data_IF_880843720848
#
_entry.id   IF_880843720848
#
_cell.length_a   1.000
_cell.length_b   1.000
_cell.length_c   1.000
_cell.angle_alpha   90.00
_cell.angle_beta   90.00
_cell.angle_gamma   90.00
#
_symmetry.space_group_name_H-M   'P 1'
#
loop_
_entity.id
_entity.type
_entity.pdbx_description
1 polymer ?
#
# COMPACT_ATOMS: atom_id res chain seq x y z
N UNK A 1 11.25 2.38 -27.89
CA UNK A 1 10.55 2.33 -26.26
C UNK A 1 9.90 3.48 -25.66
N UNK A 2 8.09 3.28 -25.71
CA UNK A 2 7.73 4.53 -25.53
C UNK A 2 7.58 4.46 -23.86
N UNK A 3 7.56 5.74 -22.98
CA UNK A 3 8.40 5.66 -21.37
C UNK A 3 7.01 5.60 -20.92
N UNK A 4 5.33 5.69 -21.16
CA UNK A 4 4.42 5.64 -20.81
C UNK A 4 3.70 4.27 -20.73
N UNK A 5 4.60 3.24 -21.79
CA UNK A 5 3.93 2.19 -21.71
C UNK A 5 4.59 0.99 -20.54
N UNK A 6 4.03 0.87 -19.45
CA UNK A 6 4.75 0.29 -18.20
C UNK A 6 3.68 -0.02 -17.53
N UNK A 7 3.99 -1.58 -16.68
CA UNK A 7 3.03 -1.86 -16.17
C UNK A 7 3.81 -2.65 -14.94
N UNK A 8 3.41 -2.94 -13.41
CA UNK A 8 4.08 -3.14 -12.19
C UNK A 8 3.25 -4.83 -12.18
N UNK A 9 3.90 -5.28 -11.70
CA UNK A 9 3.39 -6.84 -11.09
C UNK A 9 4.39 -7.19 -9.98
N UNK A 10 3.11 -7.19 -8.27
CA UNK A 10 3.60 -7.66 -7.24
C UNK A 10 3.17 -8.74 -6.98
N UNK A 11 3.84 -9.64 -6.32
CA UNK A 11 3.39 -11.43 -6.18
C UNK A 11 4.22 -11.52 -4.44
N UNK A 12 2.74 -11.86 -4.02
CA UNK A 12 2.68 -11.96 -2.96
C UNK A 12 2.06 -13.02 -2.40
N UNK A 13 2.91 -13.70 -0.73
CA UNK A 13 2.52 -14.95 -0.51
C UNK A 13 0.96 -14.99 0.20
N UNK A 14 0.45 -13.83 -0.16
CA UNK A 14 -0.66 -13.85 0.82
C UNK A 14 -1.90 -13.16 -0.24
N UNK A 15 -3.04 -13.03 0.64
CA UNK A 15 -4.33 -12.14 -0.67
C UNK A 15 -4.64 -10.85 -0.13
N UNK A 16 -3.57 -10.08 0.53
CA UNK A 16 -4.01 -9.15 1.58
C UNK A 16 -3.26 -7.65 1.13
N UNK A 17 -3.73 -7.26 -0.40
CA UNK A 17 -3.30 -5.90 -1.14
C UNK A 17 -4.04 -5.29 -1.63
N UNK A 18 -3.93 -3.80 -2.06
CA UNK A 18 -4.35 -3.32 -2.68
C UNK A 18 -3.77 -2.36 -3.81
N UNK A 19 -5.07 -1.76 -4.65
CA UNK A 19 -3.79 -0.34 -5.49
C UNK A 19 -4.73 0.82 -5.04
N UNK A 20 -3.86 1.72 -4.46
CA UNK A 20 -4.40 2.89 -4.51
C UNK A 20 -5.18 3.45 -6.01
N UNK A 21 -6.29 3.93 -5.85
CA UNK A 21 -7.32 4.87 -6.55
C UNK A 21 -6.84 6.14 -6.64
N UNK A 22 -7.95 6.84 -7.31
CA UNK A 22 -7.18 8.11 -8.69
C UNK A 22 -6.53 9.86 -6.95
N UNK A 23 -7.64 9.34 -5.92
CA UNK A 23 -7.08 10.24 -4.76
C UNK A 23 -6.69 9.73 -3.71
N UNK A 24 -5.68 8.90 -3.82
CA UNK A 24 -4.26 7.89 -2.95
C UNK A 24 -5.53 6.99 -2.14
N UNK A 25 -7.04 6.93 -1.83
CA UNK A 25 -7.65 6.07 -0.65
C UNK A 25 -7.01 4.56 -1.53
N UNK A 26 -7.45 3.75 -0.14
CA UNK A 26 -7.25 2.53 -0.48
C UNK A 26 -7.66 1.24 0.81
N UNK A 27 -8.26 0.49 0.86
CA UNK A 27 -8.74 -0.59 1.99
C UNK A 27 -8.54 -1.70 1.30
N UNK A 28 -8.01 -2.50 2.48
CA UNK A 28 -7.98 -3.82 2.07
C UNK A 28 -9.11 -4.46 3.41
N UNK A 29 -9.75 -5.44 2.44
CA UNK A 29 -11.11 -6.12 3.86
C UNK A 29 -10.47 -7.13 4.24
N UNK A 30 -11.24 -7.70 5.43
CA UNK A 30 -10.99 -9.08 5.86
C UNK A 30 -9.83 -9.05 6.73
N UNK A 31 -9.04 -8.08 6.85
CA UNK A 31 -7.50 -8.67 7.88
C UNK A 31 -8.41 -9.46 9.18
N UNK A 32 -7.70 -10.68 9.54
CA UNK A 32 -8.30 -10.63 11.35
C UNK A 32 -7.33 -9.70 12.09
N UNK A 33 -7.84 -10.27 13.39
CA UNK A 33 -7.47 -8.81 14.50
C UNK A 33 -5.95 -9.08 14.94
N UNK A 34 -4.62 -8.40 14.91
CA UNK A 34 -3.24 -8.77 14.69
C UNK A 34 -2.70 -7.66 14.72
N UNK A 35 -1.18 -7.40 14.66
CA UNK A 35 -0.39 -6.69 14.61
C UNK A 35 0.64 -6.39 13.27
N UNK A 36 0.24 -6.08 12.24
CA UNK A 36 0.72 -6.12 10.81
C UNK A 36 1.58 -5.07 10.73
N UNK A 37 2.58 -5.77 9.71
CA UNK A 37 3.46 -4.60 8.95
C UNK A 37 3.34 -4.12 7.89
N UNK A 38 2.47 -2.96 7.08
CA UNK A 38 1.54 -2.75 5.95
C UNK A 38 3.29 -2.10 4.86
N UNK A 39 3.42 -2.58 3.71
CA UNK A 39 4.13 -1.30 3.07
C UNK A 39 3.55 -0.98 1.59
N UNK A 40 3.43 0.62 1.76
CA UNK A 40 3.47 1.20 0.59
C UNK A 40 4.57 1.38 -0.69
N UNK A 41 4.17 1.15 -1.66
CA UNK A 41 5.03 1.28 -2.83
C UNK A 41 4.76 2.37 -3.87
N UNK A 42 5.62 3.03 -4.36
CA UNK A 42 5.24 4.00 -5.75
C UNK A 42 6.48 4.02 -6.13
N UNK A 43 6.34 3.83 -7.78
CA UNK A 43 7.10 3.61 -9.45
C UNK A 43 7.96 4.36 -8.67
N UNK A 44 8.53 5.67 -8.52
CA UNK A 44 9.01 6.32 -8.51
C UNK A 44 9.54 6.80 -7.16
N UNK A 45 9.30 6.97 -6.09
CA UNK A 45 9.46 7.04 -5.27
C UNK A 45 9.39 6.40 -3.98
N UNK A 46 9.79 4.95 -4.18
CA UNK A 46 10.14 3.69 -3.29
C UNK A 46 9.29 3.22 -2.46
N UNK A 47 10.01 2.55 -1.53
CA UNK A 47 8.58 2.12 -0.21
C UNK A 47 8.78 3.10 1.03
N UNK A 48 7.16 2.49 1.53
CA UNK A 48 7.58 3.59 3.07
C UNK A 48 6.67 2.06 3.65
N UNK A 49 7.25 1.81 4.94
CA UNK A 49 6.69 0.83 5.98
C UNK A 49 6.00 1.74 7.19
N UNK A 50 4.48 1.12 7.87
CA UNK A 50 4.22 1.24 8.96
C UNK A 50 3.97 -0.02 9.75
N UNK A 51 3.23 -0.02 10.51
CA UNK A 51 2.57 -0.70 11.91
C UNK A 51 1.66 -0.31 12.33
N UNK A 52 0.39 -1.61 11.99
CA UNK A 52 -0.99 -1.16 12.13
C UNK A 52 -1.51 -2.26 13.05
N UNK A 53 -2.37 -1.79 14.26
CA UNK A 53 -2.68 -3.15 15.31
C UNK A 53 -4.36 -2.91 14.73
N UNK A 54 -4.98 -4.29 13.65
CA UNK A 54 -6.27 -4.19 13.79
C UNK A 54 -6.59 -5.02 14.88
N UNK A 55 -7.75 -4.18 15.35
CA UNK A 55 -8.92 -4.84 16.32
C UNK A 55 -10.22 -5.15 15.95
N UNK A 56 -11.21 -5.22 16.87
CA UNK A 56 -12.77 -5.82 16.34
C UNK A 56 -13.44 -4.67 15.38
N UNK A 57 -12.19 -3.36 14.46
CA UNK A 57 -12.61 -2.96 13.67
C UNK A 57 -12.00 -1.71 12.78
N UNK A 58 -12.44 -1.44 12.14
CA UNK A 58 -11.36 -0.55 11.06
C UNK A 58 -10.17 0.12 11.78
N UNK A 59 -8.59 0.03 11.09
CA UNK A 59 -7.70 0.92 11.57
C UNK A 59 -7.36 1.51 10.37
N UNK A 60 -6.77 2.58 10.31
CA UNK A 60 -6.27 3.62 9.34
C UNK A 60 -4.74 3.92 9.25
N UNK A 61 -4.24 4.23 8.69
CA UNK A 61 -2.93 4.42 8.12
C UNK A 61 -2.83 5.44 6.88
N UNK A 62 -1.65 6.28 7.11
CA UNK A 62 -1.63 7.32 5.82
C UNK A 62 -0.09 7.28 5.52
N UNK A 63 0.13 7.16 4.56
CA UNK A 63 1.39 7.33 3.74
C UNK A 63 1.99 8.63 3.08
N UNK A 64 2.80 9.55 2.94
CA UNK A 64 3.22 10.49 2.48
C UNK A 64 4.29 10.68 1.91
N UNK A 65 4.16 10.18 0.41
CA UNK A 65 5.46 10.51 -0.38
C UNK A 65 6.02 11.69 -0.65
N UNK A 66 7.74 12.28 -0.74
CA UNK A 66 7.86 13.40 -0.70
C UNK A 66 8.00 13.11 -2.43
N UNK A 67 8.32 14.02 -2.71
CA UNK A 67 9.45 14.25 -4.28
C UNK A 67 10.54 14.47 -3.91
N UNK A 68 11.57 14.32 -3.89
CA UNK A 68 13.45 15.24 -3.81
C UNK A 68 13.16 16.30 -4.65
N UNK A 69 13.59 17.18 -3.98
CA UNK A 69 13.94 18.14 -4.71
C UNK A 69 15.16 18.42 -5.83
#
# INVERSE_FOLDING_TARGET
VHPWMRSYVAVMSHPFFATSGMNGSFTIDNLPAGTYEIEAWHEKLGTQKATVTVGDGAATANFTFKVPK
#
